data_IF_546031658520
#
_entry.id   IF_546031658520
#
_cell.length_a   1.000
_cell.length_b   1.000
_cell.length_c   1.000
_cell.angle_alpha   90.00
_cell.angle_beta   90.00
_cell.angle_gamma   90.00
#
_symmetry.space_group_name_H-M   'P 1'
#
loop_
_entity.id
_entity.type
_entity.pdbx_description
1 polymer ?
#
# COMPACT_ATOMS: atom_id res chain seq x y z
N UNK A 1 6.23 10.59 5.98
CA UNK A 1 6.39 9.11 5.29
C UNK A 1 7.66 9.24 5.05
N UNK A 2 8.35 8.01 4.72
CA UNK A 2 9.21 7.64 3.97
C UNK A 2 9.81 7.02 2.91
N UNK A 3 10.56 6.32 2.29
CA UNK A 3 10.49 5.60 0.94
C UNK A 3 11.53 4.17 1.33
N UNK A 4 10.71 3.43 2.65
CA UNK A 4 11.41 2.68 2.78
C UNK A 4 9.97 1.60 3.38
N UNK A 5 10.26 0.44 3.05
CA UNK A 5 9.29 -0.51 3.39
C UNK A 5 10.04 -1.76 4.16
N UNK A 6 9.31 -2.56 4.37
CA UNK A 6 9.59 -3.78 5.46
C UNK A 6 10.51 -4.45 4.71
N UNK A 7 11.74 -4.93 5.92
CA UNK A 7 12.68 -5.86 5.20
C UNK A 7 11.83 -7.55 4.94
N UNK A 8 10.95 -7.72 5.13
CA UNK A 8 10.68 -8.98 5.23
C UNK A 8 9.40 -9.15 4.36
N UNK A 9 8.63 -9.99 3.73
CA UNK A 9 6.95 -9.84 3.41
C UNK A 9 6.03 -10.82 5.06
N UNK A 10 6.86 -11.33 5.92
CA UNK A 10 6.90 -12.50 6.46
C UNK A 10 6.18 -11.40 7.70
N UNK A 11 6.57 -9.61 7.88
CA UNK A 11 6.15 -8.91 8.77
C UNK A 11 4.55 -8.47 8.55
N UNK A 12 3.95 -8.75 7.32
CA UNK A 12 2.53 -7.90 6.40
C UNK A 12 1.56 -8.80 7.72
N UNK A 13 0.94 -7.92 8.34
CA UNK A 13 -0.53 -8.29 8.79
C UNK A 13 -1.40 -8.03 8.41
N UNK A 14 -1.90 -7.32 7.01
CA UNK A 14 -2.57 -7.21 6.35
C UNK A 14 -2.20 -7.80 5.02
N UNK A 15 -2.58 -9.50 4.68
CA UNK A 15 -2.38 -10.12 3.60
C UNK A 15 -2.98 -9.33 2.09
N UNK A 16 -4.19 -8.81 2.18
CA UNK A 16 -4.88 -8.05 1.09
C UNK A 16 -4.10 -7.04 0.01
N UNK A 17 -3.56 -6.15 1.21
CA UNK A 17 -3.20 -5.17 0.93
C UNK A 17 -1.42 -4.89 1.29
N UNK A 18 -0.92 -6.25 1.31
CA UNK A 18 0.42 -6.61 1.28
C UNK A 18 0.91 -4.91 2.63
N UNK A 19 0.55 -4.84 3.57
CA UNK A 19 1.12 -3.85 4.53
C UNK A 19 0.90 -4.88 6.35
N UNK A 20 2.39 -3.68 6.70
CA UNK A 20 2.48 -4.15 8.30
C UNK A 20 1.46 -3.19 8.96
N UNK A 21 0.81 -3.21 9.64
CA UNK A 21 0.08 -2.33 10.32
C UNK A 21 0.51 -2.28 11.75
N UNK A 22 0.41 -1.59 12.79
CA UNK A 22 0.82 -1.36 14.30
C UNK A 22 0.55 -0.07 14.76
N UNK A 23 -0.71 -0.98 15.47
CA UNK A 23 -1.03 0.14 16.49
C UNK A 23 -0.45 0.66 17.43
N UNK A 24 -0.34 1.75 18.39
CA UNK A 24 0.24 2.29 19.74
C UNK A 24 1.19 1.79 19.50
N UNK A 25 2.70 1.18 18.42
CA UNK A 25 3.67 1.03 18.11
C UNK A 25 4.99 1.82 19.13
N UNK A 26 5.98 0.91 19.93
CA UNK A 26 7.33 1.76 20.05
C UNK A 26 7.93 1.86 19.00
N UNK A 27 9.11 2.65 19.00
CA UNK A 27 10.08 2.78 17.46
C UNK A 27 11.29 3.14 18.44
N UNK A 28 12.20 2.17 17.55
CA UNK A 28 13.53 1.41 17.74
C UNK A 28 14.09 2.57 17.17
N UNK A 29 15.01 3.58 17.02
CA UNK A 29 16.00 4.11 16.09
C UNK A 29 17.38 3.89 16.61
N UNK A 30 18.11 3.25 15.49
CA UNK A 30 19.26 2.67 16.00
C UNK A 30 20.05 3.18 14.65
N UNK A 31 20.89 3.91 14.71
CA UNK A 31 22.11 4.44 13.57
C UNK A 31 22.57 3.71 12.94
N UNK A 32 22.87 2.42 13.40
CA UNK A 32 24.22 1.43 12.83
C UNK A 32 23.18 0.30 12.41
N UNK A 33 24.00 -0.37 11.73
CA UNK A 33 23.68 -2.25 11.88
C UNK A 33 23.52 -2.90 12.64
N UNK A 34 22.50 -3.77 12.77
CA UNK A 34 21.88 -4.88 13.50
C UNK A 34 21.65 -5.73 12.89
N UNK A 35 22.89 -6.63 13.06
CA UNK A 35 23.05 -8.53 12.55
C UNK A 35 23.11 -8.95 13.79
N UNK A 36 23.24 -8.88 15.54
CA UNK A 36 22.87 -9.75 16.27
C UNK A 36 21.89 -9.62 16.95
N UNK A 37 21.41 -10.89 17.65
CA UNK A 37 20.14 -10.75 18.47
C UNK A 37 20.33 -10.40 19.87
N UNK A 38 21.44 -10.87 20.26
CA UNK A 38 21.96 -10.31 21.66
C UNK A 38 21.98 -8.99 21.72
N UNK A 39 22.07 -8.37 20.83
CA UNK A 39 22.27 -6.75 21.01
C UNK A 39 20.68 -6.30 21.63
N UNK A 40 19.83 -6.90 20.75
CA UNK A 40 18.35 -6.62 20.72
C UNK A 40 17.42 -6.91 22.26
N UNK A 41 17.96 -7.95 22.14
CA UNK A 41 17.44 -8.76 23.90
C UNK A 41 16.93 -7.86 24.56
N UNK A 42 17.84 -6.83 25.28
CA UNK A 42 17.35 -5.71 26.65
C UNK A 42 16.26 -5.25 26.13
N UNK A 43 16.10 -4.92 24.83
CA UNK A 43 14.58 -3.71 24.22
C UNK A 43 13.49 -5.05 23.94
N UNK A 44 14.00 -5.95 22.98
CA UNK A 44 12.58 -7.19 23.21
C UNK A 44 12.04 -7.24 23.97
N UNK A 45 12.80 -8.00 25.46
CA UNK A 45 12.49 -8.70 26.70
C UNK A 45 10.99 -7.30 26.95
N UNK A 46 11.80 -6.38 27.24
CA UNK A 46 10.57 -5.20 27.82
C UNK A 46 9.67 -4.65 27.13
N UNK A 47 9.75 -4.28 25.37
CA UNK A 47 8.77 -4.06 24.86
C UNK A 47 7.81 -5.76 24.51
N UNK A 48 8.13 -6.62 24.80
CA UNK A 48 7.26 -8.18 24.83
C UNK A 48 6.47 -8.24 25.93
N UNK A 49 7.19 -7.66 27.33
CA UNK A 49 6.07 -7.16 28.82
C UNK A 49 5.06 -5.98 28.48
N UNK A 50 5.33 -5.13 27.65
CA UNK A 50 4.34 -4.30 28.08
C UNK A 50 3.10 -4.56 26.70
N UNK A 51 3.29 -5.61 25.84
CA UNK A 51 2.20 -6.23 25.17
C UNK A 51 2.39 -5.21 23.82
N UNK A 52 2.97 -4.57 23.33
CA UNK A 52 2.72 -3.01 22.33
C UNK A 52 3.75 -4.04 21.08
N UNK A 53 3.39 -3.48 19.81
CA UNK A 53 4.06 -4.24 18.72
C UNK A 53 5.48 -3.09 18.84
N UNK A 54 6.34 -3.42 18.12
CA UNK A 54 7.70 -2.79 18.16
C UNK A 54 8.07 -2.56 16.55
N UNK A 55 8.29 -1.17 16.02
CA UNK A 55 9.14 -0.74 14.53
C UNK A 55 10.84 -1.00 14.97
N UNK A 56 11.49 -1.29 13.89
CA UNK A 56 13.08 -0.82 14.44
C UNK A 56 13.12 -0.86 13.07
N UNK A 57 14.16 0.67 13.33
CA UNK A 57 14.26 1.52 12.10
C UNK A 57 16.11 1.64 12.28
N UNK A 58 16.87 1.19 11.27
CA UNK A 58 17.97 1.03 11.53
C UNK A 58 18.90 1.29 10.36
N UNK A 59 19.89 1.35 9.98
CA UNK A 59 20.96 1.37 8.76
C UNK A 59 20.66 0.20 8.25
N UNK A 60 20.59 -1.23 8.81
CA UNK A 60 20.36 -2.32 7.84
C UNK A 60 19.62 -3.30 9.03
N UNK A 61 19.13 -3.83 8.92
CA UNK A 61 18.55 -5.45 10.07
C UNK A 61 18.89 -6.81 8.99
N UNK A 62 19.59 -7.36 9.69
CA UNK A 62 20.35 -8.62 8.51
C UNK A 62 20.56 -9.75 9.60
N UNK A 63 21.06 -11.10 9.16
CA UNK A 63 21.17 -11.94 9.44
C UNK A 63 20.42 -12.85 10.40
N UNK A 64 21.54 -13.08 12.09
CA UNK A 64 20.53 -13.49 12.84
C UNK A 64 19.17 -12.79 13.83
N UNK A 65 19.55 -11.42 13.51
CA UNK A 65 18.44 -10.81 14.15
C UNK A 65 17.40 -10.82 13.36
N UNK A 66 17.60 -10.00 11.90
CA UNK A 66 16.28 -10.19 11.04
C UNK A 66 15.08 -11.68 11.28
N UNK A 67 16.27 -12.87 10.99
CA UNK A 67 15.80 -14.70 11.11
C UNK A 67 14.79 -14.33 12.46
N UNK A 68 15.60 -14.13 13.83
CA UNK A 68 14.74 -14.17 15.09
C UNK A 68 13.77 -13.58 15.35
N UNK A 69 13.45 -11.91 14.69
CA UNK A 69 12.54 -11.10 14.23
C UNK A 69 10.91 -11.89 14.01
N UNK A 70 11.46 -12.59 12.28
CA UNK A 70 10.55 -13.11 11.37
C UNK A 70 10.41 -14.25 11.83
N UNK A 71 10.49 -15.18 12.91
CA UNK A 71 10.35 -16.79 13.24
C UNK A 71 9.52 -16.10 14.67
N UNK A 72 9.64 -14.78 15.13
CA UNK A 72 8.64 -14.08 16.50
C UNK A 72 7.36 -13.60 15.71
N UNK A 73 7.42 -13.14 15.05
CA UNK A 73 6.13 -13.01 13.99
C UNK A 73 5.00 -13.78 13.75
N UNK A 74 5.63 -14.71 13.18
CA UNK A 74 5.53 -15.96 12.41
C UNK A 74 4.41 -16.60 13.67
N UNK A 75 5.28 -16.82 14.75
CA UNK A 75 4.82 -17.75 15.44
C UNK A 75 4.02 -16.47 16.51
N UNK A 76 3.72 -15.21 16.21
CA UNK A 76 2.48 -14.40 17.23
C UNK A 76 3.21 -14.43 18.73
N UNK A 77 3.86 -14.76 18.61
CA UNK A 77 5.27 -14.51 19.96
C UNK A 77 5.19 -12.74 20.48
N UNK A 78 5.76 -12.32 19.28
CA UNK A 78 5.87 -11.06 18.92
C UNK A 78 6.00 -10.02 18.11
N UNK A 79 4.96 -9.10 18.33
CA UNK A 79 4.49 -8.44 16.41
C UNK A 79 5.49 -7.35 16.41
N UNK A 80 6.65 -7.11 15.28
CA UNK A 80 7.45 -5.84 15.24
C UNK A 80 8.07 -6.15 13.83
N UNK A 81 8.38 -4.99 13.62
CA UNK A 81 8.50 -4.84 11.68
C UNK A 81 10.01 -4.01 11.63
N UNK A 82 10.43 -4.42 10.84
CA UNK A 82 12.16 -3.80 10.42
C UNK A 82 12.11 -3.28 9.33
N UNK A 83 12.53 -1.90 9.04
CA UNK A 83 13.00 -1.17 8.09
C UNK A 83 13.90 -0.38 7.77
N UNK A 84 14.54 -0.23 6.55
CA UNK A 84 16.19 0.33 6.66
C UNK A 84 15.34 2.05 7.00
N UNK A 85 16.58 2.47 7.30
CA UNK A 85 16.43 3.86 7.82
C UNK A 85 16.55 4.64 6.21
N UNK A 86 15.99 5.63 6.10
CA UNK A 86 16.08 6.35 4.83
C UNK A 86 17.64 7.41 4.88
N UNK A 87 18.10 7.50 3.37
CA UNK A 87 19.19 8.42 3.33
C UNK A 87 20.41 7.64 3.10
N UNK A 88 21.64 8.24 3.33
CA UNK A 88 22.78 7.69 3.73
C UNK A 88 24.00 9.28 4.45
N UNK A 89 24.83 8.00 5.16
CA UNK A 89 25.70 9.14 5.74
C UNK A 89 24.87 10.10 6.46
N UNK A 90 25.66 11.15 6.71
CA UNK A 90 24.96 12.48 7.11
C UNK A 90 23.45 12.58 7.31
N UNK A 91 23.05 12.60 5.75
CA UNK A 91 21.66 12.22 5.69
C UNK A 91 21.26 11.69 6.61
N UNK A 92 21.13 10.25 6.39
CA UNK A 92 20.70 8.91 7.28
C UNK A 92 20.65 9.71 8.78
N UNK A 93 21.95 10.37 9.29
CA UNK A 93 21.84 10.67 10.86
C UNK A 93 20.66 11.63 11.33
N UNK A 94 20.25 12.96 10.17
CA UNK A 94 19.61 13.63 10.62
C UNK A 94 18.24 13.53 10.28
N UNK A 95 17.97 12.37 9.04
CA UNK A 95 16.63 12.01 9.25
C UNK A 95 16.02 11.13 10.33
N UNK A 96 17.39 10.11 11.17
CA UNK A 96 16.78 9.46 12.30
C UNK A 96 16.42 10.40 13.17
N UNK A 97 17.27 11.50 13.36
CA UNK A 97 16.86 12.97 14.45
C UNK A 97 15.85 13.39 13.98
N UNK A 98 15.44 13.36 13.05
CA UNK A 98 13.94 13.99 13.01
C UNK A 98 12.65 13.58 13.00
N UNK A 99 13.17 12.14 13.06
CA UNK A 99 12.08 10.80 13.54
C UNK A 99 12.47 10.76 14.97
N UNK A 100 12.99 10.70 15.76
CA UNK A 100 13.15 10.52 17.32
C UNK A 100 12.29 11.90 17.40
N UNK A 101 12.66 13.15 17.17
CA UNK A 101 12.26 14.13 17.54
C UNK A 101 10.30 14.06 17.15
N UNK A 102 9.90 13.75 16.02
CA UNK A 102 8.50 13.88 16.07
C UNK A 102 7.85 12.28 17.15
N UNK A 103 8.50 11.39 17.25
CA UNK A 103 8.02 10.32 17.88
C UNK A 103 8.31 10.79 19.18
N UNK A 104 9.04 10.99 19.94
CA UNK A 104 9.48 11.65 21.30
C UNK A 104 10.64 10.69 21.77
N UNK A 105 11.33 9.66 20.84
CA UNK A 105 12.47 9.04 21.02
C UNK A 105 13.93 9.50 20.92
N UNK A 106 15.00 8.51 20.99
CA UNK A 106 16.20 8.91 20.69
C UNK A 106 16.91 8.45 20.01
N UNK A 107 18.21 8.31 19.05
CA UNK A 107 18.39 7.96 18.27
C UNK A 107 19.71 7.16 18.85
N UNK A 108 19.76 5.59 18.81
CA UNK A 108 20.67 5.15 19.45
C UNK A 108 21.60 5.09 18.87
N UNK A 109 23.21 5.78 19.18
CA UNK A 109 24.24 5.90 18.19
C UNK A 109 25.09 5.84 19.23
N UNK A 110 26.60 5.23 18.98
CA UNK A 110 27.39 4.69 19.41
C UNK A 110 28.43 5.94 19.67
N UNK A 111 28.16 7.28 18.73
CA UNK A 111 29.49 8.08 18.68
C UNK A 111 28.49 8.99 19.74
N UNK A 112 27.57 9.00 20.22
CA UNK A 112 27.07 9.69 21.87
C UNK A 112 26.94 8.89 23.08
N UNK A 113 27.05 7.57 22.76
CA UNK A 113 27.56 6.55 23.64
C UNK A 113 26.64 6.14 24.10
N UNK A 114 25.81 6.12 23.34
CA UNK A 114 24.23 5.19 23.55
C UNK A 114 24.39 3.66 23.07
N UNK A 115 24.77 2.60 23.90
CA UNK A 115 24.50 1.13 22.94
C UNK A 115 23.28 0.56 22.91
N UNK A 116 23.18 -0.26 21.84
CA UNK A 116 22.07 -1.06 21.77
C UNK A 116 21.65 -1.73 22.79
N UNK A 117 22.32 -3.08 23.56
CA UNK A 117 22.36 -3.49 24.41
C UNK A 117 22.37 -2.95 25.76
N UNK A 118 22.39 -1.62 25.52
CA UNK A 118 22.06 -0.92 27.07
C UNK A 118 20.96 -0.38 26.68
N UNK A 119 20.26 -0.08 25.76
CA UNK A 119 18.94 0.81 25.80
C UNK A 119 17.46 0.27 26.62
N UNK A 120 17.11 1.16 27.25
CA UNK A 120 15.79 1.06 27.74
C UNK A 120 14.48 1.61 27.01
N UNK A 121 13.68 1.24 27.49
CA UNK A 121 11.96 1.98 27.31
C UNK A 121 12.40 3.90 27.20
N UNK A 122 12.57 4.12 27.85
CA UNK A 122 12.64 5.43 27.79
C UNK A 122 13.53 6.27 26.49
N UNK A 123 14.48 5.46 25.38
CA UNK A 123 15.03 5.55 24.46
C UNK A 123 14.05 5.51 23.24
N UNK A 124 12.75 4.72 23.58
CA UNK A 124 11.71 4.42 22.29
C UNK A 124 10.43 5.51 22.49
N UNK A 125 11.03 6.02 20.91
CA UNK A 125 9.47 6.78 20.41
C UNK A 125 8.66 5.81 20.74
N UNK A 126 7.39 6.75 19.99
CA UNK A 126 6.21 6.06 19.60
C UNK A 126 5.35 6.73 18.99
N UNK A 127 3.94 6.28 18.88
CA UNK A 127 3.36 6.99 17.56
C UNK A 127 1.60 6.04 17.99
N UNK A 128 0.79 7.01 17.45
CA UNK A 128 -0.77 6.42 17.81
C UNK A 128 -0.52 5.03 16.61
N UNK A 129 -0.39 5.51 15.49
CA UNK A 129 -0.38 3.92 14.47
C UNK A 129 1.50 4.48 13.23
N UNK A 130 1.36 3.11 12.97
CA UNK A 130 2.18 2.89 11.69
C UNK A 130 1.98 1.72 11.06
N UNK A 131 2.23 2.76 9.76
CA UNK A 131 1.71 1.51 8.15
C UNK A 131 3.12 1.59 7.69
N UNK A 132 3.66 -0.02 7.32
CA UNK A 132 4.62 -0.25 6.37
C UNK A 132 4.08 -1.30 4.98
N UNK A 133 4.41 -0.70 3.93
CA UNK A 133 4.18 -1.50 2.31
C UNK A 133 5.69 -1.75 2.57
N UNK A 134 5.33 -2.85 0.99
CA UNK A 134 6.60 -2.96 0.37
C UNK A 134 7.82 -1.83 0.18
N UNK A 135 7.28 -0.56 -0.43
CA UNK A 135 8.35 0.45 -1.02
C UNK A 135 8.13 1.56 0.21
N UNK A 136 7.30 2.16 1.38
CA UNK A 136 7.24 2.97 2.38
C UNK A 136 6.65 2.49 3.53
N UNK A 137 7.39 3.28 4.59
CA UNK A 137 6.82 3.75 6.18
C UNK A 137 6.18 5.21 6.00
N UNK A 138 4.58 4.66 6.53
CA UNK A 138 4.11 6.37 7.58
C UNK A 138 4.14 6.03 8.57
N UNK A 139 4.13 6.86 9.73
CA UNK A 139 4.18 7.32 10.77
C UNK A 139 2.91 8.64 11.36
N UNK A 140 2.20 8.05 11.60
CA UNK A 140 1.09 8.46 11.99
C UNK A 140 0.82 8.90 13.46
N UNK A 141 0.95 10.41 13.91
CA UNK A 141 0.81 10.48 15.17
C UNK A 141 1.63 10.43 16.17
N UNK A 142 2.94 10.60 16.03
CA UNK A 142 4.14 11.01 16.54
C UNK A 142 4.18 11.35 17.91
N UNK A 143 4.25 10.68 19.16
CA UNK A 143 4.63 11.12 20.54
C UNK A 143 5.28 12.42 20.87
N UNK A 144 5.83 12.75 19.76
CA UNK A 144 6.85 13.57 20.12
C UNK A 144 5.75 15.24 20.17
N UNK A 145 6.48 16.14 20.96
CA UNK A 145 6.24 17.37 21.46
C UNK A 145 6.08 18.50 20.10
N UNK A 146 4.81 19.11 20.37
CA UNK A 146 4.48 20.21 18.96
C UNK A 146 5.44 21.09 19.51
N UNK A 147 6.21 21.32 20.15
CA UNK A 147 7.07 22.24 20.95
C UNK A 147 8.62 22.18 20.23
N UNK A 148 8.68 20.94 19.95
CA UNK A 148 10.30 20.14 19.67
C UNK A 148 10.53 20.18 17.90
N UNK A 149 9.00 19.62 17.30
CA UNK A 149 8.96 19.43 16.15
C UNK A 149 8.93 20.36 15.33
N UNK A 150 8.12 21.97 15.88
CA UNK A 150 8.16 23.27 15.04
C UNK A 150 9.55 23.60 16.00
N UNK A 151 10.54 23.61 16.59
CA UNK A 151 11.61 24.13 16.56
C UNK A 151 12.45 23.26 15.53
N UNK A 152 11.97 21.98 15.54
CA UNK A 152 13.01 21.58 14.58
C UNK A 152 12.89 21.95 13.08
N UNK A 153 12.00 21.82 12.76
CA UNK A 153 10.92 22.66 11.52
C UNK A 153 11.74 23.71 11.43
N UNK A 154 11.53 24.83 12.07
CA UNK A 154 12.60 26.15 11.98
C UNK A 154 13.98 26.29 12.02
N UNK A 155 14.77 25.08 12.30
CA UNK A 155 16.12 25.29 11.98
C UNK A 155 16.16 23.97 10.80
N UNK A 156 15.60 23.31 10.25
CA UNK A 156 15.40 23.05 8.77
C UNK A 156 15.32 24.21 8.13
N UNK A 157 14.44 24.90 7.93
CA UNK A 157 13.85 26.27 7.20
C UNK A 157 15.56 27.51 7.30
N UNK A 158 15.59 27.54 8.24
CA UNK A 158 17.24 28.66 8.43
C UNK A 158 18.57 27.77 7.81
N UNK A 159 19.01 26.34 7.76
CA UNK A 159 19.83 25.86 7.16
C UNK A 159 19.31 26.15 5.58
N UNK A 160 17.95 26.28 5.06
CA UNK A 160 17.58 26.32 3.70
C UNK A 160 18.06 27.63 3.29
N UNK A 161 17.63 28.66 4.48
CA UNK A 161 18.08 29.88 3.71
C UNK A 161 19.39 30.23 3.49
N UNK A 162 20.40 29.53 4.85
CA UNK A 162 21.79 29.84 4.94
C UNK A 162 22.57 28.61 4.00
N UNK A 163 22.33 27.69 2.82
CA UNK A 163 22.99 27.12 2.06
C UNK A 163 22.88 27.25 0.88
N UNK A 164 24.53 27.56 0.12
CA UNK A 164 24.82 28.38 -1.04
C UNK A 164 24.43 26.36 -2.28
N UNK A 165 24.57 25.59 -2.10
CA UNK A 165 24.13 24.56 -2.61
C UNK A 165 23.07 24.30 -2.66
N UNK A 166 22.14 24.34 -4.56
CA UNK A 166 21.09 23.81 -4.83
C UNK A 166 20.41 22.80 -4.53
N UNK A 167 21.95 21.92 -4.71
CA UNK A 167 21.55 20.49 -4.32
C UNK A 167 21.19 19.74 -2.57
N UNK A 168 21.67 20.69 -1.26
CA UNK A 168 21.23 20.95 0.03
C UNK A 168 20.14 21.48 0.16
N UNK A 169 19.91 22.85 -0.28
CA UNK A 169 18.16 23.22 -0.44
C UNK A 169 17.53 22.30 -0.72
N UNK A 170 17.37 21.23 -2.02
CA UNK A 170 16.36 20.85 -1.94
C UNK A 170 15.97 19.74 -0.91
N UNK A 171 17.50 18.77 -1.05
CA UNK A 171 17.31 17.50 0.32
C UNK A 171 16.72 18.18 1.94
N UNK A 172 17.37 19.63 2.33
CA UNK A 172 16.24 20.11 3.34
C UNK A 172 15.10 20.12 3.15
N UNK A 173 14.56 20.65 1.67
CA UNK A 173 13.01 20.96 1.15
C UNK A 173 12.25 19.74 1.76
N UNK A 174 13.09 18.71 1.22
CA UNK A 174 12.16 17.29 1.48
C UNK A 174 11.85 17.05 2.70
N UNK A 175 12.84 17.33 3.73
CA UNK A 175 13.23 16.80 4.70
C UNK A 175 11.82 17.79 5.75
N UNK A 176 11.79 18.96 5.43
CA UNK A 176 10.95 19.63 6.18
C UNK A 176 9.59 19.60 5.41
N UNK A 177 9.60 19.09 3.70
CA UNK A 177 8.06 18.55 3.65
C UNK A 177 7.78 17.77 4.55
N UNK A 178 8.61 16.37 4.86
CA UNK A 178 8.33 15.52 5.55
C UNK A 178 8.02 15.19 6.69
N UNK A 179 8.20 16.44 7.71
CA UNK A 179 8.76 16.88 8.87
C UNK A 179 7.49 17.78 9.05
N UNK A 180 7.03 18.78 8.46
CA UNK A 180 5.84 19.97 8.14
C UNK A 180 4.50 19.21 7.58
N UNK A 181 4.84 18.63 6.79
CA UNK A 181 3.38 18.30 5.74
C UNK A 181 2.77 17.51 6.67
N UNK A 182 2.19 16.97 7.80
CA UNK A 182 1.86 16.24 8.19
C UNK A 182 0.84 14.94 7.85
N UNK A 183 0.48 13.97 8.21
CA UNK A 183 -0.16 13.03 7.73
C UNK A 183 -2.24 13.81 7.92
N UNK A 184 -2.47 13.59 7.05
CA UNK A 184 -4.32 13.77 7.39
C UNK A 184 -5.13 12.31 7.35
N UNK A 185 -5.96 12.12 8.32
CA UNK A 185 -6.47 10.78 9.14
C UNK A 185 -7.69 11.39 8.54
N UNK A 186 -8.22 10.36 7.82
CA UNK A 186 -9.50 10.06 7.88
C UNK A 186 -10.60 8.73 8.64
N UNK A 187 -11.16 9.62 9.38
CA UNK A 187 -11.77 8.69 10.73
C UNK A 187 -13.34 8.40 9.81
N UNK A 188 -13.57 7.04 9.90
CA UNK A 188 -14.70 6.48 9.47
C UNK A 188 -15.36 5.55 10.29
N UNK A 189 -16.88 5.89 10.11
CA UNK A 189 -18.05 5.27 11.12
C UNK A 189 -18.85 4.76 10.42
N UNK A 190 -19.08 3.76 11.17
CA UNK A 190 -20.39 3.02 10.26
C UNK A 190 -21.53 2.16 11.50
N UNK A 191 -22.51 1.91 11.05
CA UNK A 191 -23.58 1.43 12.07
C UNK A 191 -23.13 -0.21 12.55
N UNK A 192 -22.38 -1.07 11.70
CA UNK A 192 -21.98 -2.00 11.44
C UNK A 192 -20.91 -2.29 11.11
N UNK A 193 -19.87 -3.42 11.49
CA UNK A 193 -18.35 -3.78 11.37
C UNK A 193 -18.66 -4.09 9.87
N UNK A 194 -19.49 -4.97 8.56
CA UNK A 194 -19.44 -4.97 7.32
C UNK A 194 -19.55 -3.90 6.74
N UNK A 195 -20.70 -2.92 7.45
CA UNK A 195 -20.75 -1.73 6.85
C UNK A 195 -19.50 -0.27 6.65
N UNK A 196 -18.71 -0.62 7.92
CA UNK A 196 -17.30 -0.05 8.37
C UNK A 196 -16.27 -0.27 7.23
N UNK A 197 -15.81 -1.79 6.92
CA UNK A 197 -15.15 -1.91 5.97
C UNK A 197 -15.65 -1.85 4.53
N UNK A 198 -16.57 -1.79 3.91
CA UNK A 198 -17.43 -1.57 2.82
C UNK A 198 -17.10 0.10 2.42
N UNK A 199 -17.14 0.60 3.89
CA UNK A 199 -16.71 2.26 3.40
C UNK A 199 -15.45 2.69 3.59
N UNK A 200 -14.34 1.90 4.50
CA UNK A 200 -12.87 2.20 4.37
C UNK A 200 -12.61 1.71 2.97
N UNK A 201 -12.90 0.63 2.32
CA UNK A 201 -12.65 0.24 1.27
C UNK A 201 -12.66 1.31 0.21
N UNK A 202 -13.82 1.54 0.12
CA UNK A 202 -14.38 2.69 -1.02
C UNK A 202 -13.96 4.12 -0.65
N UNK A 203 -13.21 4.53 0.52
CA UNK A 203 -12.18 5.66 0.31
C UNK A 203 -10.78 5.62 0.28
N UNK A 204 -10.75 4.20 0.41
CA UNK A 204 -8.92 3.64 0.13
C UNK A 204 -9.25 3.63 -1.17
N UNK A 205 -10.14 3.26 -2.18
CA UNK A 205 -9.85 2.83 -3.41
C UNK A 205 -10.20 4.46 -3.71
N UNK A 206 -10.56 5.41 -3.53
CA UNK A 206 -10.48 6.99 -3.85
C UNK A 206 -9.45 7.30 -3.64
N UNK A 207 -8.68 7.28 -2.31
CA UNK A 207 -7.62 7.65 -2.38
C UNK A 207 -6.45 7.15 -3.05
N UNK A 208 -6.44 5.82 -3.83
CA UNK A 208 -5.58 5.29 -4.40
C UNK A 208 -5.94 5.55 -6.49
N UNK A 209 -6.75 6.11 -6.35
CA UNK A 209 -7.58 6.31 -7.53
C UNK A 209 -6.97 8.23 -7.86
N UNK A 210 -6.72 9.32 -6.57
CA UNK A 210 -6.56 9.89 -6.66
C UNK A 210 -5.13 10.45 -6.54
N UNK A 211 -4.24 9.41 -5.78
CA UNK A 211 -2.90 9.27 -6.28
C UNK A 211 -2.37 9.24 -7.88
N UNK A 212 -3.24 8.15 -8.25
CA UNK A 212 -2.55 7.70 -9.72
C UNK A 212 -3.04 9.21 -10.81
N UNK A 213 -4.04 9.62 -10.50
CA UNK A 213 -4.60 10.55 -11.28
C UNK A 213 -3.73 11.90 -10.92
N UNK A 214 -2.91 12.32 -10.05
CA UNK A 214 -1.71 13.31 -9.55
C UNK A 214 -0.69 12.75 -10.27
N UNK A 215 -0.21 11.41 -11.04
CA UNK A 215 1.03 11.06 -11.38
C UNK A 215 0.56 11.20 -12.53
N UNK A 216 -0.36 10.99 -13.29
CA UNK A 216 -0.19 10.91 -14.88
C UNK A 216 -1.85 11.31 -15.22
N UNK A 217 -2.09 12.00 -14.85
CA UNK A 217 -3.37 12.97 -15.07
C UNK A 217 -5.33 11.93 -15.01
N UNK A 218 -5.96 12.84 -15.73
CA UNK A 218 -6.97 12.18 -15.81
C UNK A 218 -8.02 11.74 -17.21
N UNK A 219 -8.68 11.14 -17.58
CA UNK A 219 -9.28 10.91 -18.77
C UNK A 219 -10.86 10.57 -18.29
N UNK A 220 -11.74 11.01 -19.84
CA UNK A 220 -12.96 10.25 -19.81
C UNK A 220 -13.18 8.66 -19.34
N UNK A 221 -14.09 8.73 -18.45
CA UNK A 221 -14.25 7.44 -17.27
C UNK A 221 -15.31 6.51 -18.46
N UNK A 222 -15.47 5.89 -18.01
CA UNK A 222 -16.54 4.41 -18.87
C UNK A 222 -16.45 3.53 -19.63
N UNK A 223 -15.25 3.59 -19.89
CA UNK A 223 -14.60 3.23 -21.12
C UNK A 223 -13.82 3.80 -21.91
N UNK A 224 -14.68 5.22 -21.98
CA UNK A 224 -14.55 5.90 -23.30
C UNK A 224 -13.46 6.40 -23.35
N UNK A 225 -12.35 6.13 -22.75
CA UNK A 225 -10.68 6.79 -23.17
C UNK A 225 -10.19 5.12 -23.75
N UNK A 226 -10.85 4.33 -23.82
CA UNK A 226 -10.20 2.79 -24.25
C UNK A 226 -10.70 3.02 -25.91
N UNK A 227 -12.25 3.20 -26.04
CA UNK A 227 -12.63 3.55 -27.38
C UNK A 227 -12.07 4.37 -28.40
N UNK A 228 -11.75 5.53 -27.09
CA UNK A 228 -10.78 6.43 -28.39
C UNK A 228 -9.83 6.02 -28.50
N UNK A 229 -8.82 5.20 -28.02
CA UNK A 229 -7.72 4.74 -28.38
C UNK A 229 -7.53 3.65 -29.36
N UNK A 230 -9.15 3.29 -29.73
CA UNK A 230 -9.20 2.20 -31.20
C UNK A 230 -8.13 2.88 -32.56
N UNK A 231 -8.89 4.10 -32.38
CA UNK A 231 -7.94 4.73 -33.30
C UNK A 231 -6.54 4.84 -34.14
N UNK A 232 -6.27 4.88 -33.00
CA UNK A 232 -4.60 4.63 -33.05
C UNK A 232 -4.30 3.36 -33.26
N UNK A 233 -4.89 2.45 -33.14
CA UNK A 233 -4.59 0.89 -33.25
C UNK A 233 -5.08 0.75 -34.40
N UNK A 234 -6.09 1.30 -35.08
CA UNK A 234 -7.07 1.18 -36.33
C UNK A 234 -5.64 1.63 -37.46
N UNK A 235 -5.18 2.81 -37.27
CA UNK A 235 -4.08 3.39 -37.81
C UNK A 235 -2.79 2.54 -37.90
N UNK A 236 -2.42 1.55 -37.39
CA UNK A 236 -1.12 0.93 -36.95
C UNK A 236 -1.68 -0.24 -38.06
N UNK A 237 -2.46 -0.81 -38.10
CA UNK A 237 -3.17 -2.18 -38.73
C UNK A 237 -2.63 -1.41 -40.22
N UNK A 238 -2.63 -0.58 -40.78
CA UNK A 238 -2.97 -0.24 -42.29
C UNK A 238 -1.02 -0.65 -42.83
N UNK A 239 -0.09 -1.15 -41.70
CA UNK A 239 1.26 -0.88 -41.49
C UNK A 239 1.86 -2.25 -41.28
N UNK A 240 0.62 -2.87 -40.78
CA UNK A 240 1.12 -4.29 -40.15
C UNK A 240 0.49 -5.67 -41.04
N UNK A 241 1.44 -6.55 -41.18
CA UNK A 241 0.86 -8.14 -41.86
C UNK A 241 1.04 -9.39 -40.97
N UNK A 242 0.47 -10.59 -41.55
CA UNK A 242 0.53 -11.64 -40.90
C UNK A 242 0.13 -11.59 -39.26
N UNK A 243 0.91 -12.31 -38.36
CA UNK A 243 0.43 -12.29 -37.15
C UNK A 243 0.53 -11.21 -36.45
N UNK A 244 1.37 -10.44 -36.60
CA UNK A 244 1.25 -8.87 -36.22
C UNK A 244 0.18 -8.00 -36.11
N UNK A 245 -0.07 -8.32 -37.49
CA UNK A 245 -1.61 -7.40 -37.95
C UNK A 245 -3.16 -8.45 -37.00
N UNK A 246 -2.67 -9.48 -36.49
CA UNK A 246 -3.81 -10.07 -36.24
C UNK A 246 -3.64 -10.11 -34.49
N UNK A 247 -2.55 -9.90 -33.83
CA UNK A 247 -2.36 -9.48 -32.22
C UNK A 247 -2.74 -7.98 -32.15
N UNK A 248 -3.08 -7.04 -33.23
CA UNK A 248 -3.06 -5.95 -33.18
C UNK A 248 -4.95 -5.80 -33.58
N UNK A 249 -4.95 -6.70 -34.22
CA UNK A 249 -7.01 -6.99 -34.46
C UNK A 249 -6.89 -7.12 -32.77
N UNK A 250 -6.58 -8.15 -32.23
CA UNK A 250 -7.41 -8.54 -30.67
C UNK A 250 -6.92 -7.40 -29.70
N UNK A 251 -5.86 -6.74 -29.64
CA UNK A 251 -6.13 -5.68 -29.13
C UNK A 251 -7.45 -4.53 -29.52
N UNK A 252 -7.45 -4.39 -30.60
CA UNK A 252 -8.25 -3.19 -31.44
C UNK A 252 -10.08 -3.92 -30.42
N UNK A 253 -10.33 -4.71 -30.64
CA UNK A 253 -11.79 -5.53 -30.44
C UNK A 253 -11.81 -5.66 -28.89
N UNK A 254 -10.18 -5.81 -28.14
CA UNK A 254 -10.67 -5.78 -26.55
C UNK A 254 -10.97 -4.56 -26.30
N UNK A 255 -10.38 -3.49 -26.62
CA UNK A 255 -10.46 -1.53 -26.51
C UNK A 255 -12.51 -1.83 -25.94
N UNK A 256 -13.57 -2.43 -26.85
CA UNK A 256 -14.58 -2.06 -26.58
C UNK A 256 -15.04 -2.90 -25.38
N UNK A 257 -14.61 -3.40 -25.04
CA UNK A 257 -15.04 -4.79 -23.98
C UNK A 257 -15.32 -3.63 -22.77
N UNK A 258 -14.62 -2.92 -21.99
CA UNK A 258 -15.23 -2.24 -21.07
C UNK A 258 -15.99 -1.13 -20.62
N UNK A 259 -16.35 -0.71 -22.33
CA UNK A 259 -17.66 0.10 -22.31
C UNK A 259 -18.68 -0.28 -22.47
N UNK A 260 -18.77 -1.95 -23.28
CA UNK A 260 -20.00 -2.48 -23.60
C UNK A 260 -20.25 -3.37 -22.18
N UNK A 261 -19.22 -3.78 -21.40
CA UNK A 261 -19.46 -4.66 -20.41
C UNK A 261 -20.44 -3.74 -19.32
N UNK A 262 -19.51 -2.66 -18.50
CA UNK A 262 -20.33 -1.17 -18.10
C UNK A 262 -21.95 -0.88 -18.42
N UNK A 263 -21.96 -0.55 -19.83
CA UNK A 263 -23.54 -0.41 -20.59
C UNK A 263 -24.15 -1.85 -19.99
N UNK A 264 -23.62 -2.74 -20.51
CA UNK A 264 -24.46 -4.67 -20.29
C UNK A 264 -24.87 -3.93 -18.96
N UNK A 265 -24.10 -4.14 -17.53
CA UNK A 265 -24.36 -4.42 -16.79
C UNK A 265 -25.20 -3.33 -15.96
N UNK A 266 -25.57 -1.94 -16.39
CA UNK A 266 -26.19 -0.81 -16.73
C UNK A 266 -27.92 -1.24 -17.00
N UNK A 267 -28.16 -2.68 -17.88
CA UNK A 267 -29.51 -2.61 -18.45
C UNK A 267 -29.70 -2.36 -19.56
N UNK A 268 -28.61 -1.75 -20.63
CA UNK A 268 -28.27 -0.91 -22.13
C UNK A 268 -27.51 -2.32 -23.11
N UNK A 269 -28.25 -1.79 -23.82
CA UNK A 269 -27.69 -2.63 -24.98
C UNK A 269 -26.49 -2.53 -25.66
N UNK A 270 -24.98 -3.27 -24.78
CA UNK A 270 -23.83 -2.54 -24.78
C UNK A 270 -23.24 -2.49 -26.35
N UNK A 271 -23.31 -3.29 -27.14
CA UNK A 271 -23.03 -2.76 -28.68
C UNK A 271 -23.72 -1.45 -29.16
N UNK A 272 -25.11 -1.23 -28.79
CA UNK A 272 -25.82 -0.22 -29.38
C UNK A 272 -24.99 1.27 -28.85
N UNK A 273 -24.74 0.89 -27.74
CA UNK A 273 -23.91 1.90 -26.62
C UNK A 273 -22.38 2.48 -27.06
N UNK A 274 -21.95 1.61 -27.67
CA UNK A 274 -20.44 1.53 -28.28
C UNK A 274 -20.53 1.94 -29.49
N UNK A 275 -21.53 1.66 -29.95
CA UNK A 275 -21.48 2.45 -31.54
C UNK A 275 -21.84 4.18 -31.38
N UNK A 276 -22.51 4.61 -30.52
CA UNK A 276 -23.03 5.62 -29.94
C UNK A 276 -21.87 6.57 -29.70
N UNK A 277 -21.02 5.75 -28.81
CA UNK A 277 -19.83 6.77 -28.15
C UNK A 277 -18.85 6.66 -29.53
N UNK A 278 -18.40 5.48 -29.97
CA UNK A 278 -17.96 6.04 -31.24
C UNK A 278 -17.78 7.23 -32.18
N UNK A 279 -19.35 7.28 -32.31
CA UNK A 279 -19.90 8.33 -33.23
C UNK A 279 -19.37 9.37 -32.87
N UNK A 280 -19.46 10.00 -31.31
CA UNK A 280 -18.83 11.17 -31.08
C UNK A 280 -17.41 11.37 -30.50
N UNK A 281 -16.90 12.19 -30.28
CA UNK A 281 -15.67 13.09 -30.20
C UNK A 281 -15.45 13.43 -28.54
N UNK A 282 -14.02 14.03 -28.19
CA UNK A 282 -13.71 14.19 -27.47
C UNK A 282 -14.10 13.61 -25.92
N UNK A 283 -14.39 14.04 -24.82
CA UNK A 283 -14.78 13.95 -23.74
C UNK A 283 -16.57 12.97 -23.63
N UNK A 284 -16.93 13.61 -24.63
CA UNK A 284 -18.54 12.71 -24.69
C UNK A 284 -18.82 10.90 -24.51
N UNK A 285 -18.95 10.94 -23.95
CA UNK A 285 -19.51 9.39 -23.38
C UNK A 285 -21.10 9.15 -22.72
N UNK A 286 -21.15 7.67 -23.02
CA UNK A 286 -22.28 7.03 -21.66
C UNK A 286 -22.25 7.23 -20.36
N UNK A 287 -22.95 7.65 -19.57
CA UNK A 287 -23.17 8.01 -18.01
C UNK A 287 -24.39 6.96 -17.79
N UNK A 288 -23.65 5.34 -17.50
CA UNK A 288 -24.04 4.76 -17.03
C UNK A 288 -25.69 4.75 -16.01
N UNK A 289 -25.28 5.73 -14.57
CA UNK A 289 -26.02 6.50 -13.52
C UNK A 289 -27.13 6.97 -14.32
N UNK A 290 -27.32 7.72 -15.44
CA UNK A 290 -28.26 8.48 -15.66
C UNK A 290 -29.13 7.65 -17.54
N UNK A 291 -28.06 6.94 -17.87
CA UNK A 291 -28.65 6.26 -19.48
C UNK A 291 -28.23 7.34 -20.30
N UNK A 292 -27.65 8.78 -20.39
CA UNK A 292 -27.19 9.56 -21.12
C UNK A 292 -26.08 10.01 -22.13
N UNK A 293 -25.90 10.35 -23.00
CA UNK A 293 -24.90 10.88 -23.73
C UNK A 293 -24.46 12.53 -22.82
N UNK A 294 -23.47 12.94 -22.34
CA UNK A 294 -22.90 13.63 -21.69
C UNK A 294 -21.09 14.12 -22.07
N UNK A 295 -20.77 15.01 -21.78
CA UNK A 295 -19.56 15.24 -21.33
C UNK A 295 -19.01 14.21 -20.28
N UNK A 296 -18.43 13.26 -20.00
CA UNK A 296 -18.22 12.49 -18.96
C UNK A 296 -17.10 13.44 -17.86
N UNK A 297 -16.23 14.40 -18.39
CA UNK A 297 -15.39 15.24 -17.74
C UNK A 297 -16.17 16.27 -16.89
N UNK A 298 -17.11 16.85 -17.37
CA UNK A 298 -17.86 18.05 -17.15
C UNK A 298 -19.04 16.91 -15.72
N UNK A 299 -19.24 16.04 -16.11
CA UNK A 299 -20.05 14.93 -15.24
C UNK A 299 -19.42 14.49 -14.19
N UNK A 300 -18.29 14.22 -13.81
CA UNK A 300 -17.35 14.06 -12.94
C UNK A 300 -16.87 12.55 -13.12
N UNK A 301 -17.30 12.01 -14.57
CA UNK A 301 -17.07 10.43 -14.55
C UNK A 301 -15.83 10.42 -15.48
N UNK A 302 -14.66 10.54 -14.58
CA UNK A 302 -13.38 10.07 -14.63
C UNK A 302 -13.02 9.37 -14.53
N UNK A 303 -11.51 8.59 -15.18
CA UNK A 303 -10.52 7.67 -14.74
C UNK A 303 -9.16 8.12 -14.70
N UNK A 304 -8.41 7.90 -13.83
CA UNK A 304 -7.11 7.64 -13.97
C UNK A 304 -6.18 7.26 -15.33
N UNK A 305 -5.36 8.16 -15.59
CA UNK A 305 -4.52 8.10 -16.65
C UNK A 305 -3.75 6.24 -16.66
N UNK A 306 -3.11 6.59 -15.56
CA UNK A 306 -2.11 5.62 -15.34
C UNK A 306 -2.85 4.20 -14.86
N UNK A 307 -4.29 4.23 -14.42
CA UNK A 307 -5.25 2.67 -14.22
C UNK A 307 -5.23 2.58 -15.57
N UNK A 308 -5.87 3.22 -16.35
CA UNK A 308 -6.01 2.51 -17.70
C UNK A 308 -5.49 2.00 -18.37
N UNK A 309 -4.12 2.85 -18.84
CA UNK A 309 -3.01 2.10 -19.22
C UNK A 309 -2.24 1.29 -19.04
N UNK A 310 -2.41 1.13 -17.45
CA UNK A 310 -1.40 0.52 -16.88
C UNK A 310 -2.44 -1.37 -16.71
N UNK A 311 -4.18 -1.05 -16.64
CA UNK A 311 -4.68 -2.37 -17.37
C UNK A 311 -4.47 -3.25 -18.87
N UNK A 312 -4.80 -1.77 -19.63
CA UNK A 312 -4.32 -2.26 -20.78
C UNK A 312 -3.03 -2.67 -21.14
N UNK A 313 -1.48 -2.20 -20.39
CA UNK A 313 -0.42 -3.30 -20.59
C UNK A 313 -0.34 -4.22 -20.26
N UNK A 314 -0.76 -4.39 -19.14
CA UNK A 314 -0.83 -5.83 -17.87
C UNK A 314 -1.52 -6.47 -18.78
N UNK A 315 -2.43 -6.45 -18.96
CA UNK A 315 -3.52 -7.52 -19.94
C UNK A 315 -3.23 -7.84 -20.91
N UNK A 316 -2.56 -7.15 -22.13
CA UNK A 316 -1.66 -7.57 -22.91
C UNK A 316 -0.31 -8.11 -22.94
N UNK A 317 0.54 -7.99 -22.13
CA UNK A 317 1.13 -8.33 -21.19
C UNK A 317 1.03 -9.95 -21.02
N UNK A 318 0.37 -10.52 -20.54
CA UNK A 318 -0.56 -11.49 -19.97
C UNK A 318 -0.55 -12.40 -20.62
N UNK A 319 -1.92 -12.17 -22.03
CA UNK A 319 -2.12 -12.53 -23.06
C UNK A 319 -1.24 -12.82 -23.93
N UNK A 320 -0.31 -12.44 -23.97
CA UNK A 320 1.20 -12.52 -24.95
C UNK A 320 1.78 -14.01 -24.15
N UNK A 321 1.95 -13.73 -22.98
CA UNK A 321 2.72 -14.50 -22.33
C UNK A 321 1.82 -16.29 -22.76
N UNK A 322 0.69 -15.98 -22.14
CA UNK A 322 -0.20 -17.53 -22.38
C UNK A 322 -0.25 -18.48 -23.45
N UNK A 323 -0.20 -16.90 -24.75
CA UNK A 323 -0.22 -17.43 -26.30
C UNK A 323 1.40 -17.67 -26.44
N UNK A 324 2.47 -18.18 -25.90
CA UNK A 324 3.60 -18.45 -25.95
C UNK A 324 3.89 -19.67 -25.25
N UNK A 325 2.60 -19.94 -24.18
CA UNK A 325 3.29 -21.31 -22.95
C UNK A 325 2.15 -22.57 -23.70
N UNK A 326 2.84 -23.42 -23.61
CA UNK A 326 2.46 -24.93 -24.16
C UNK A 326 1.73 -25.78 -22.78
N UNK A 327 1.78 -25.53 -21.65
CA UNK A 327 0.89 -26.15 -20.75
C UNK A 327 1.33 -24.93 -19.42
N UNK A 328 -0.17 -25.31 -19.06
CA UNK A 328 -0.27 -24.56 -17.54
C UNK A 328 0.40 -25.46 -16.30
N UNK A 329 1.09 -25.01 -15.21
CA UNK A 329 0.99 -25.88 -14.26
C UNK A 329 0.13 -24.96 -13.05
N UNK A 330 -0.94 -25.83 -12.42
CA UNK A 330 -1.78 -25.09 -11.38
C UNK A 330 -1.62 -25.87 -9.97
N UNK A 331 -1.68 -25.80 -8.83
CA UNK A 331 -2.33 -26.50 -8.15
C UNK A 331 -3.46 -27.15 -7.99
N UNK A 332 -3.98 -28.17 -7.63
CA UNK A 332 -5.22 -28.89 -7.63
C UNK A 332 -5.94 -28.79 -6.35
N UNK A 333 -7.46 -27.94 -6.98
CA UNK A 333 -7.88 -27.27 -5.44
C UNK A 333 -7.94 -29.19 -4.85
N UNK A 334 -7.77 -28.55 -3.03
CA UNK A 334 -7.71 -29.48 -2.10
C UNK A 334 -9.47 -29.40 -2.04
N UNK A 335 -9.52 -30.63 -1.98
CA UNK A 335 -11.06 -31.19 -1.21
C UNK A 335 -10.86 -30.56 0.49
N UNK A 336 -12.09 -29.84 0.68
CA UNK A 336 -11.81 -29.42 1.76
C UNK A 336 -12.28 -30.46 3.09
N UNK A 337 -11.51 -30.55 4.14
CA UNK A 337 -11.67 -32.03 5.22
C UNK A 337 -13.34 -32.21 5.37
N UNK A 338 -14.37 -33.09 5.03
CA UNK A 338 -15.54 -33.51 5.37
C UNK A 338 -15.32 -33.38 6.76
N UNK A 339 -16.03 -32.43 7.29
CA UNK A 339 -16.38 -31.52 8.98
C UNK A 339 -17.09 -32.96 9.42
N UNK A 340 -16.76 -33.85 10.53
CA UNK A 340 -17.12 -35.41 11.08
C UNK A 340 -18.28 -34.30 11.50
N UNK A 341 -19.51 -35.24 10.97
CA UNK A 341 -20.88 -35.00 11.32
C UNK A 341 -20.58 -35.22 12.92
N UNK A 342 -21.41 -34.53 13.26
CA UNK A 342 -21.19 -34.18 15.40
C UNK A 342 -22.65 -35.39 15.53
N UNK A 343 -21.76 -36.78 16.06
CA UNK A 343 -23.03 -37.70 16.52
C UNK A 343 -23.72 -36.94 17.07
N UNK A 344 -25.22 -37.36 17.32
CA UNK A 344 -26.64 -36.87 18.10
C UNK A 344 -25.85 -37.54 19.63
N UNK A 345 -26.39 -36.73 20.30
CA UNK A 345 -26.41 -37.22 21.41
C UNK A 345 -27.77 -37.18 21.97
N UNK A 346 -28.10 -38.39 21.48
CA UNK A 346 -29.73 -38.55 21.73
C UNK A 346 -29.93 -40.08 21.88
N UNK A 347 -29.43 -40.66 23.10
CA UNK A 347 -29.50 -42.29 22.87
C UNK A 347 -29.04 -42.09 24.57
N UNK A 348 -29.71 -42.40 25.71
CA UNK A 348 -29.70 -42.85 27.02
C UNK A 348 -30.95 -42.35 28.10
N UNK A 349 -32.29 -42.75 27.86
CA UNK A 349 -32.54 -42.33 29.00
C UNK A 349 -33.55 -43.54 29.04
N UNK A 350 -33.47 -44.41 29.42
CA UNK A 350 -34.08 -45.69 30.06
C UNK A 350 -34.22 -46.92 30.55
N UNK A 351 -34.66 -46.45 31.80
CA UNK A 351 -35.32 -48.44 32.55
C UNK A 351 -35.09 -48.12 33.92
N UNK A 352 -35.24 -47.19 35.17
CA UNK A 352 -35.51 -47.56 36.30
C UNK A 352 -37.03 -47.87 36.26
N UNK A 353 -37.01 -49.42 36.61
CA UNK A 353 -38.28 -49.85 36.78
C UNK A 353 -38.31 -50.06 38.69
N UNK A 354 -39.28 -50.53 38.41
CA UNK A 354 -39.42 -50.47 40.14
C UNK A 354 -38.89 -51.52 40.51
N UNK A 355 -38.15 -51.89 42.30
CA UNK A 355 -39.10 -52.16 43.11
C UNK A 355 -38.15 -52.28 44.44
#
# INVERSE_FOLDING_TARGET
>A
QFDKGYLSPYFVTDAERQEAVLDDPYILLNQGKISNVQDLLPVLEKVMQSGKPLLIIAEDIEGEALATLVVNKIRGTFNSVSVKAPGFGERRKAMLQDMAILTGGQVIAEEVGLKLDSADMSLLGSARKVVVTKDDTTIVEGAGSTADVEGRVAQIKAEIENTDSDWDREKLQERLAKLAGGVAVVQVGAATEVELKEKKHRIEDALSATRAAIEEGIVAGGGTALLRSRSAVSDLLGSLEGDEATGARIIHAALEAPAKLIASNAGHEGAVVVQRVEAESGSTGFDAATGEMVDLIDAGVIDPVKVTRAALQNAASIAGLLLTTEALVADKPEEAPAMPMGGDPMGGMGGMGMM
#
